data_IF_923618643974
#
_entry.id   IF_923618643974
#
_cell.length_a   1.000
_cell.length_b   1.000
_cell.length_c   1.000
_cell.angle_alpha   90.00
_cell.angle_beta   90.00
_cell.angle_gamma   90.00
#
_symmetry.space_group_name_H-M   'P 1'
#
loop_
_entity.id
_entity.type
_entity.pdbx_description
1 polymer ?
#
# COMPACT_ATOMS: atom_id res chain seq x y z
N UNK A 1 -47.69 -33.29 19.50
CA UNK A 1 -47.21 -32.74 18.35
C UNK A 1 -47.84 -31.18 18.76
N UNK A 2 -46.86 -30.24 18.56
CA UNK A 2 -47.36 -28.69 18.85
C UNK A 2 -47.90 -27.73 17.26
N UNK A 3 -48.99 -27.54 17.61
CA UNK A 3 -49.48 -26.91 16.50
C UNK A 3 -49.29 -25.76 16.83
N UNK A 4 -48.40 -25.04 15.60
CA UNK A 4 -47.62 -23.75 15.46
C UNK A 4 -49.05 -23.03 14.76
N UNK A 5 -49.69 -21.75 15.54
CA UNK A 5 -50.90 -20.86 14.74
C UNK A 5 -49.49 -19.66 14.72
N UNK A 6 -49.41 -19.62 13.17
CA UNK A 6 -48.21 -18.58 12.74
C UNK A 6 -49.12 -17.10 12.91
N UNK A 7 -50.36 -17.33 12.41
CA UNK A 7 -51.52 -15.82 12.58
C UNK A 7 -50.83 -15.18 10.77
N UNK A 8 -50.61 -13.80 11.47
CA UNK A 8 -49.71 -13.23 10.28
C UNK A 8 -48.41 -12.48 10.87
N UNK A 9 -47.06 -13.40 10.68
CA UNK A 9 -45.85 -13.15 11.20
C UNK A 9 -45.60 -12.06 9.97
N UNK A 10 -45.11 -11.06 10.57
CA UNK A 10 -44.35 -10.06 9.69
C UNK A 10 -43.14 -9.60 10.44
N UNK A 11 -42.25 -9.58 9.64
CA UNK A 11 -41.34 -8.84 9.63
C UNK A 11 -40.84 -7.84 8.64
N UNK A 12 -40.55 -6.35 9.72
CA UNK A 12 -40.88 -4.95 8.81
C UNK A 12 -39.08 -4.71 8.88
N UNK A 13 -38.91 -5.08 7.32
CA UNK A 13 -37.25 -4.32 7.30
C UNK A 13 -37.38 -2.86 7.17
N UNK A 14 -36.74 -2.29 8.22
CA UNK A 14 -36.69 -0.67 8.04
C UNK A 14 -35.45 0.01 7.73
N UNK A 15 -34.57 -1.05 7.37
CA UNK A 15 -33.18 -0.38 6.47
C UNK A 15 -32.08 -0.79 7.74
N UNK A 16 -31.05 0.39 7.37
CA UNK A 16 -29.88 0.89 8.51
C UNK A 16 -30.29 0.98 9.31
N UNK A 17 -30.15 0.59 10.94
CA UNK A 17 -30.05 1.29 12.08
C UNK A 17 -29.76 2.50 12.15
N UNK A 18 -30.70 3.47 12.52
CA UNK A 18 -30.26 4.64 12.79
C UNK A 18 -31.17 5.72 13.89
N UNK A 19 -30.07 6.03 14.66
CA UNK A 19 -30.75 6.40 16.12
C UNK A 19 -31.76 7.21 16.51
N UNK A 20 -32.06 8.19 15.59
CA UNK A 20 -33.28 8.64 15.55
C UNK A 20 -34.45 8.47 15.42
N UNK A 21 -34.76 7.10 15.19
CA UNK A 21 -35.83 6.47 14.50
C UNK A 21 -36.18 5.95 15.99
N UNK A 22 -37.38 6.03 16.07
CA UNK A 22 -38.37 5.13 16.60
C UNK A 22 -38.39 3.13 16.22
N UNK A 23 -37.98 2.57 16.59
CA UNK A 23 -38.93 0.94 16.03
C UNK A 23 -39.72 0.65 17.38
N UNK A 24 -40.32 -0.41 16.30
CA UNK A 24 -41.33 -1.03 17.21
C UNK A 24 -41.34 -2.34 17.40
N UNK A 25 -41.53 -3.42 18.11
CA UNK A 25 -41.38 -4.83 18.29
C UNK A 25 -41.66 -5.75 17.09
N UNK A 26 -40.70 -6.59 16.14
CA UNK A 26 -40.44 -6.91 15.69
C UNK A 26 -40.22 -6.55 14.30
N UNK A 27 -39.87 -5.03 14.58
CA UNK A 27 -38.97 -4.45 13.29
C UNK A 27 -37.54 -4.95 13.14
N UNK A 28 -37.13 -5.09 11.86
CA UNK A 28 -35.70 -5.56 11.14
C UNK A 28 -34.85 -4.71 10.85
N UNK A 29 -33.66 -4.19 11.19
CA UNK A 29 -32.53 -3.81 11.13
C UNK A 29 -31.49 -3.94 10.88
N UNK A 30 -30.51 -3.28 9.85
CA UNK A 30 -29.33 -3.66 9.25
C UNK A 30 -28.40 -3.14 10.58
N UNK A 31 -27.34 -3.33 11.03
CA UNK A 31 -26.29 -3.04 11.90
C UNK A 31 -25.33 -3.66 12.10
N UNK A 32 -23.61 -3.21 11.51
CA UNK A 32 -22.66 -3.46 11.41
C UNK A 32 -22.60 -4.78 10.81
N UNK A 33 -23.65 -5.07 9.48
CA UNK A 33 -23.11 -5.87 8.66
C UNK A 33 -24.76 -6.99 8.95
N UNK A 34 -24.70 -7.13 10.08
CA UNK A 34 -25.64 -8.29 10.87
C UNK A 34 -27.23 -7.51 10.54
N UNK A 35 -28.15 -8.60 11.08
CA UNK A 35 -29.78 -8.26 10.61
C UNK A 35 -29.96 -8.61 12.33
N UNK A 36 -30.84 -7.56 12.52
CA UNK A 36 -31.38 -7.52 14.08
C UNK A 36 -32.61 -7.32 14.36
N UNK A 37 -33.53 -8.13 15.51
CA UNK A 37 -34.75 -7.66 14.94
C UNK A 37 -35.27 -7.06 16.43
N UNK A 38 -36.18 -6.03 17.02
CA UNK A 38 -35.94 -5.42 17.96
C UNK A 38 -37.59 -5.77 19.02
N UNK A 39 -36.86 -6.49 19.68
CA UNK A 39 -37.63 -7.15 21.00
C UNK A 39 -38.79 -6.39 21.31
N UNK A 40 -38.58 -5.17 21.94
CA UNK A 40 -40.00 -4.55 22.05
C UNK A 40 -39.50 -3.02 21.51
N UNK A 41 -40.54 -2.06 22.03
CA UNK A 41 -40.19 -0.46 21.32
C UNK A 41 -38.86 0.10 21.75
N UNK A 42 -37.95 0.85 20.97
CA UNK A 42 -36.54 0.91 21.28
C UNK A 42 -36.49 1.97 19.88
N UNK A 43 -35.53 3.20 20.53
CA UNK A 43 -35.02 4.45 20.08
C UNK A 43 -33.40 4.75 20.74
N UNK A 44 -32.78 5.02 20.12
CA UNK A 44 -31.49 5.75 20.28
C UNK A 44 -30.14 3.98 20.79
N UNK A 45 -31.09 3.14 20.51
CA UNK A 45 -30.22 2.08 21.47
C UNK A 45 -29.44 1.36 20.36
N UNK A 46 -28.19 1.04 20.53
CA UNK A 46 -27.45 0.04 19.33
C UNK A 46 -28.21 -1.24 19.34
N UNK A 47 -28.32 -1.72 18.33
CA UNK A 47 -28.50 -3.01 18.06
C UNK A 47 -27.58 -4.29 19.30
N UNK A 48 -27.28 -4.25 19.54
CA UNK A 48 -25.84 -4.68 20.21
C UNK A 48 -26.65 -4.92 21.37
N UNK A 49 -27.29 -4.42 21.70
CA UNK A 49 -28.49 -4.25 23.28
C UNK A 49 -28.91 -5.75 23.27
N UNK A 50 -28.82 -6.80 23.73
CA UNK A 50 -29.60 -8.05 24.11
C UNK A 50 -30.91 -7.67 24.88
N UNK A 51 -30.86 -6.69 25.39
CA UNK A 51 -32.17 -6.49 26.19
C UNK A 51 -33.30 -5.91 24.93
N UNK A 52 -33.18 -4.89 24.21
CA UNK A 52 -33.80 -4.51 23.34
C UNK A 52 -33.57 -5.03 21.73
N UNK A 53 -32.96 -5.80 21.80
CA UNK A 53 -32.63 -6.42 19.90
C UNK A 53 -32.37 -8.02 20.17
N UNK A 54 -32.67 -8.91 19.32
CA UNK A 54 -31.88 -10.05 19.50
C UNK A 54 -31.06 -10.37 17.81
N UNK A 55 -30.64 -10.69 17.47
CA UNK A 55 -29.73 -11.06 16.63
C UNK A 55 -30.08 -12.09 15.37
N UNK A 56 -30.68 -12.07 14.39
CA UNK A 56 -31.29 -12.18 13.58
C UNK A 56 -30.99 -13.30 12.59
N UNK A 57 -29.81 -12.45 11.62
CA UNK A 57 -28.59 -13.10 10.95
C UNK A 57 -27.65 -12.53 11.39
N UNK A 58 -26.72 -13.13 11.89
CA UNK A 58 -24.81 -13.09 11.87
C UNK A 58 -24.70 -12.76 10.39
N UNK A 59 -24.30 -11.25 10.08
CA UNK A 59 -23.42 -10.75 9.18
C UNK A 59 -22.31 -11.40 9.15
N UNK A 60 -21.55 -12.24 7.86
CA UNK A 60 -20.47 -12.42 7.69
C UNK A 60 -19.88 -10.90 8.27
N UNK A 61 -18.70 -10.80 8.75
CA UNK A 61 -18.15 -9.36 9.18
C UNK A 61 -18.11 -8.80 7.85
N UNK A 62 -17.80 -7.62 7.15
CA UNK A 62 -17.25 -7.01 6.12
C UNK A 62 -15.91 -7.58 6.29
N UNK A 63 -15.60 -8.54 5.16
CA UNK A 63 -13.91 -8.92 5.00
C UNK A 63 -13.16 -7.67 5.39
N UNK A 64 -13.56 -6.70 4.53
CA UNK A 64 -12.37 -5.55 3.93
C UNK A 64 -13.33 -4.43 4.24
N UNK A 65 -12.40 -3.49 4.98
CA UNK A 65 -13.12 -2.26 5.16
C UNK A 65 -12.90 -1.02 3.76
N UNK A 66 -13.87 -0.55 3.06
CA UNK A 66 -13.25 0.39 1.84
C UNK A 66 -11.62 1.54 2.46
N UNK A 67 -11.07 1.40 1.39
CA UNK A 67 -9.64 1.64 1.64
C UNK A 67 -8.36 0.54 2.18
N UNK A 68 -8.77 -0.55 2.49
CA UNK A 68 -8.36 -1.53 2.31
C UNK A 68 -6.66 -1.43 1.70
N UNK A 69 -5.40 -1.66 1.84
CA UNK A 69 -4.75 -2.08 0.32
C UNK A 69 -4.06 -2.91 1.10
N UNK A 70 -3.48 -3.98 0.00
CA UNK A 70 -2.54 -5.07 0.29
C UNK A 70 -1.87 -5.10 -1.41
N UNK A 71 -1.43 -6.07 -1.05
CA UNK A 71 -0.30 -7.01 -2.32
C UNK A 71 -1.26 -8.47 -2.00
N UNK A 72 -1.60 -8.59 -3.64
CA UNK A 72 -2.71 -10.03 -3.62
C UNK A 72 -1.60 -11.21 -4.47
N UNK A 73 -1.74 -12.18 -4.81
CA UNK A 73 -1.34 -13.06 -5.91
C UNK A 73 -2.46 -13.01 -6.93
N UNK A 74 -2.91 -12.16 -7.32
CA UNK A 74 -3.74 -12.68 -8.13
C UNK A 74 -3.30 -11.28 -9.25
N UNK A 75 -3.55 -11.62 -10.28
CA UNK A 75 -3.54 -10.76 -11.66
C UNK A 75 -4.15 -9.40 -11.62
N UNK A 76 -3.60 -7.95 -12.35
CA UNK A 76 -4.55 -7.21 -12.10
C UNK A 76 -6.10 -7.55 -12.38
N UNK A 77 -6.00 -7.86 -13.66
CA UNK A 77 -7.46 -8.46 -14.31
C UNK A 77 -8.08 -9.88 -13.70
N UNK A 78 -7.75 -10.27 -12.90
CA UNK A 78 -8.19 -11.42 -11.81
C UNK A 78 -8.57 -10.69 -10.34
N UNK A 79 -8.40 -9.91 -10.52
CA UNK A 79 -8.81 -9.09 -8.73
C UNK A 79 -9.98 -9.16 -8.90
N UNK A 80 -10.00 -9.80 -7.24
CA UNK A 80 -11.77 -10.01 -6.98
C UNK A 80 -12.18 -9.25 -6.72
N UNK A 81 -13.79 -9.32 -7.16
CA UNK A 81 -14.66 -7.96 -6.95
C UNK A 81 -14.72 -7.09 -6.13
N UNK A 82 -14.82 -6.02 -6.08
CA UNK A 82 -14.08 -4.78 -4.65
C UNK A 82 -12.99 -4.38 -5.15
N UNK A 83 -12.00 -5.17 -5.47
CA UNK A 83 -10.41 -4.92 -5.28
C UNK A 83 -10.26 -4.24 -6.67
N UNK A 84 -9.22 -3.49 -6.68
CA UNK A 84 -9.31 -2.23 -7.42
C UNK A 84 -7.22 -2.40 -7.61
N UNK A 85 -6.27 -1.77 -9.09
CA UNK A 85 -5.06 -2.58 -9.39
C UNK A 85 -4.62 -0.93 -8.81
N UNK A 86 -3.93 -0.80 -8.02
CA UNK A 86 -3.24 0.91 -7.40
C UNK A 86 -1.96 1.54 -8.37
N UNK A 87 -2.95 1.95 -9.16
CA UNK A 87 -1.58 2.44 -10.70
C UNK A 87 -2.26 3.71 -10.91
N UNK A 88 -2.92 4.44 -10.43
CA UNK A 88 -3.15 5.68 -10.45
C UNK A 88 -4.52 6.11 -11.39
N UNK A 89 -5.48 4.96 -11.84
CA UNK A 89 -6.34 5.71 -12.72
C UNK A 89 -7.09 5.78 -12.23
N UNK A 90 -8.38 6.39 -13.23
CA UNK A 90 -9.29 7.91 -13.10
C UNK A 90 -9.84 6.88 -12.84
N UNK A 91 -11.61 7.40 -11.93
CA UNK A 91 -13.18 6.91 -12.34
C UNK A 91 -13.43 8.19 -12.27
N UNK A 92 -14.71 8.23 -13.09
CA UNK A 92 -15.67 9.41 -12.55
C UNK A 92 -16.37 9.82 -11.20
N UNK A 93 -16.25 10.72 -10.82
CA UNK A 93 -16.52 11.21 -9.47
C UNK A 93 -17.56 10.42 -8.89
N UNK A 94 -18.92 10.61 -9.76
CA UNK A 94 -20.32 9.46 -9.64
C UNK A 94 -20.67 8.43 -10.03
N UNK A 95 -18.94 7.67 -10.64
CA UNK A 95 -19.26 6.28 -10.40
C UNK A 95 -19.69 5.40 -8.94
N UNK A 96 -19.89 4.24 -8.92
CA UNK A 96 -19.85 3.49 -7.95
C UNK A 96 -18.23 3.46 -6.65
N UNK A 97 -17.29 3.44 -8.12
CA UNK A 97 -16.14 3.48 -7.58
C UNK A 97 -15.49 4.87 -7.30
N UNK A 98 -15.82 6.15 -7.86
CA UNK A 98 -15.89 7.39 -7.46
C UNK A 98 -16.55 7.69 -6.30
N UNK A 99 -17.50 7.17 -5.57
CA UNK A 99 -17.79 7.48 -4.71
C UNK A 99 -17.68 7.09 -3.05
N UNK A 100 -16.85 5.66 -3.85
CA UNK A 100 -16.47 5.21 -2.84
C UNK A 100 -14.88 5.68 -2.00
N UNK A 101 -14.28 5.91 -3.23
CA UNK A 101 -13.06 6.63 -3.16
C UNK A 101 -13.45 8.19 -2.31
N UNK A 102 -14.38 8.78 -2.87
CA UNK A 102 -14.93 10.13 -1.99
C UNK A 102 -15.13 10.23 -0.71
N UNK A 103 -15.79 9.00 -0.61
CA UNK A 103 -16.14 8.27 0.98
C UNK A 103 -14.76 8.88 1.99
N UNK A 104 -13.92 8.07 1.31
CA UNK A 104 -12.72 8.37 2.55
C UNK A 104 -11.74 9.67 2.84
N UNK A 105 -11.53 9.42 3.73
CA UNK A 105 -11.33 11.09 4.67
C UNK A 105 -10.23 12.12 3.99
N UNK A 106 -10.49 13.05 4.67
CA UNK A 106 -9.69 14.39 4.07
C UNK A 106 -7.89 13.55 3.93
N UNK A 107 -7.89 13.05 5.24
CA UNK A 107 -6.25 12.59 5.76
C UNK A 107 -6.00 11.83 4.58
N UNK A 108 -6.98 10.29 4.65
CA UNK A 108 -6.46 9.54 3.84
C UNK A 108 -6.05 10.05 2.87
N UNK A 109 -7.24 10.46 1.88
CA UNK A 109 -7.01 11.09 0.43
C UNK A 109 -5.98 11.94 0.05
N UNK A 110 -5.02 12.79 1.19
CA UNK A 110 -4.20 13.58 1.13
C UNK A 110 -2.64 12.48 1.27
N UNK A 111 -2.43 11.42 2.11
CA UNK A 111 -1.66 10.98 2.55
C UNK A 111 -1.20 9.90 1.04
N UNK A 112 -2.20 9.21 0.39
CA UNK A 112 -2.20 8.52 -0.56
C UNK A 112 -2.39 9.33 -1.77
N UNK A 113 -2.50 10.57 -2.08
CA UNK A 113 -2.46 11.32 -3.09
C UNK A 113 -4.05 10.97 -4.13
N UNK A 114 -4.82 10.73 -3.21
CA UNK A 114 -6.17 10.25 -4.21
C UNK A 114 -6.73 11.72 -3.99
N UNK A 115 -6.91 12.48 -5.40
CA UNK A 115 -6.91 13.78 -5.78
C UNK A 115 -8.37 13.78 -7.10
N UNK A 116 -9.31 14.85 -7.00
CA UNK A 116 -10.66 14.77 -7.77
C UNK A 116 -9.71 15.98 -8.85
N UNK A 117 -9.61 15.40 -10.13
CA UNK A 117 -9.37 16.20 -11.57
C UNK A 117 -10.35 16.57 -12.25
N UNK A 118 -10.64 17.73 -13.17
CA UNK A 118 -11.37 17.87 -14.33
C UNK A 118 -10.78 17.47 -15.50
N UNK A 119 -11.45 16.40 -16.22
CA UNK A 119 -11.41 16.20 -17.48
C UNK A 119 -12.05 16.15 -18.25
N UNK A 120 -11.91 17.10 -19.46
CA UNK A 120 -13.14 16.87 -20.74
C UNK A 120 -14.42 17.68 -19.89
N UNK A 121 -14.22 18.29 -18.41
CA UNK A 121 -15.48 19.04 -18.34
C UNK A 121 -16.54 18.31 -17.34
N UNK A 122 -15.61 16.95 -17.05
CA UNK A 122 -16.18 15.77 -15.69
C UNK A 122 -15.23 15.89 -14.99
N UNK A 123 -15.66 15.52 -13.77
CA UNK A 123 -14.73 15.19 -12.56
C UNK A 123 -14.28 14.02 -12.51
N UNK A 124 -13.10 13.70 -12.72
CA UNK A 124 -12.65 12.47 -12.14
C UNK A 124 -12.00 12.26 -10.57
N UNK A 125 -11.78 11.27 -10.31
CA UNK A 125 -10.74 10.62 -8.50
C UNK A 125 -10.01 9.64 -9.02
N UNK A 126 -8.82 9.51 -8.66
CA UNK A 126 -7.91 8.90 -8.47
C UNK A 126 -8.10 7.49 -7.72
N UNK A 127 -7.57 6.16 -7.53
CA UNK A 127 -7.06 5.66 -7.37
C UNK A 127 -5.65 5.85 -7.16
N UNK A 128 -5.32 5.43 -5.39
CA UNK A 128 -3.54 5.65 -5.09
C UNK A 128 -2.78 5.00 -5.89
N UNK A 129 -1.69 5.35 -6.12
CA UNK A 129 -0.56 4.68 -6.69
C UNK A 129 0.56 4.05 -5.73
N UNK A 130 0.70 2.46 -6.17
CA UNK A 130 2.10 2.13 -5.59
C UNK A 130 3.52 1.88 -6.04
N UNK A 131 3.08 2.87 -6.94
CA UNK A 131 4.49 2.73 -8.09
C UNK A 131 4.94 4.64 -8.08
N UNK A 132 6.08 4.70 -7.73
CA UNK A 132 7.59 6.08 -8.12
C UNK A 132 6.85 6.50 -9.52
N UNK A 133 7.43 7.85 -9.69
CA UNK A 133 6.57 8.54 -11.12
C UNK A 133 7.79 7.81 -11.86
N UNK A 134 8.92 7.01 -11.42
CA UNK A 134 9.90 6.18 -12.43
C UNK A 134 9.43 4.51 -12.68
N UNK A 135 7.95 4.18 -11.98
CA UNK A 135 7.87 3.18 -12.42
C UNK A 135 7.71 2.15 -11.43
N UNK A 136 9.03 2.49 -10.38
CA UNK A 136 9.50 1.95 -9.30
C UNK A 136 8.30 1.16 -8.05
N UNK A 137 8.27 -0.08 -7.74
CA UNK A 137 7.55 -0.44 -6.78
C UNK A 137 7.78 0.35 -5.60
N UNK A 138 6.59 0.87 -4.71
CA UNK A 138 7.34 1.04 -2.99
C UNK A 138 7.22 0.45 -2.45
N UNK A 139 8.50 -0.10 -1.53
CA UNK A 139 8.41 -1.08 -0.28
C UNK A 139 7.41 -0.41 0.75
N UNK A 140 6.85 -1.05 1.58
CA UNK A 140 5.90 -0.60 2.78
C UNK A 140 6.51 -1.20 3.87
N UNK A 141 6.52 0.01 4.40
CA UNK A 141 7.16 -0.29 6.05
C UNK A 141 6.50 0.89 7.03
N UNK A 142 6.45 0.36 8.65
CA UNK A 142 5.90 0.70 9.35
C UNK A 142 6.35 2.40 9.59
N UNK A 143 5.21 3.18 10.11
CA UNK A 143 5.60 4.39 10.44
C UNK A 143 6.21 4.25 11.57
N UNK A 144 6.89 6.06 11.85
CA UNK A 144 7.92 5.63 13.24
C UNK A 144 6.98 7.25 14.36
N UNK A 145 5.97 7.69 13.67
CA UNK A 145 5.36 8.34 14.74
C UNK A 145 5.96 9.64 14.60
N UNK A 146 7.24 10.35 13.86
CA UNK A 146 7.68 11.30 13.48
C UNK A 146 7.81 11.86 12.10
N UNK A 147 9.22 11.56 11.85
CA UNK A 147 9.45 12.03 10.42
C UNK A 147 8.56 10.83 9.69
N UNK A 148 8.78 9.75 9.45
CA UNK A 148 7.92 8.73 8.42
C UNK A 148 6.67 8.45 9.07
N UNK A 149 5.85 9.08 8.60
CA UNK A 149 4.00 9.12 8.51
C UNK A 149 3.60 8.38 7.43
N UNK A 150 2.21 7.82 7.31
CA UNK A 150 1.07 7.42 6.20
C UNK A 150 1.49 8.38 4.86
N UNK A 151 1.73 7.76 3.79
CA UNK A 151 1.92 8.31 3.05
C UNK A 151 3.13 9.21 2.48
N UNK A 152 4.32 9.14 3.63
CA UNK A 152 5.13 9.71 3.53
C UNK A 152 6.27 8.94 2.44
N UNK A 153 6.88 9.26 1.94
CA UNK A 153 8.02 8.32 0.85
C UNK A 153 9.49 9.01 0.69
N UNK A 154 10.09 7.38 0.90
CA UNK A 154 11.63 8.01 1.45
C UNK A 154 12.12 7.38 0.14
N UNK A 155 13.41 8.20 -0.11
CA UNK A 155 13.98 7.59 -1.48
C UNK A 155 15.05 6.44 -1.17
N UNK A 156 15.69 5.64 -1.89
CA UNK A 156 16.28 4.63 -1.90
C UNK A 156 18.04 5.65 -1.19
N UNK A 157 18.43 4.43 -0.54
CA UNK A 157 19.18 5.43 0.57
C UNK A 157 19.70 3.36 1.12
N UNK A 158 21.07 3.39 0.95
CA UNK A 158 22.34 2.45 1.55
C UNK A 158 22.39 2.98 3.17
N UNK A 159 22.70 2.33 4.38
CA UNK A 159 23.68 3.33 5.19
C UNK A 159 24.87 3.71 4.94
N UNK A 160 25.76 4.14 5.78
CA UNK A 160 27.06 5.00 5.34
C UNK A 160 27.96 3.82 5.06
N UNK A 161 28.84 3.75 4.33
CA UNK A 161 29.98 3.02 3.86
C UNK A 161 31.13 4.24 4.16
N UNK A 162 31.83 3.85 5.04
CA UNK A 162 32.91 4.26 5.65
C UNK A 162 34.66 3.58 5.20
N UNK A 163 35.49 3.83 4.95
CA UNK A 163 36.54 3.41 4.90
C UNK A 163 37.74 3.92 4.66
N UNK A 164 38.91 3.92 5.41
CA UNK A 164 40.40 4.50 4.53
C UNK A 164 40.74 3.63 3.84
N UNK A 165 41.31 4.19 2.77
CA UNK A 165 42.43 3.26 1.59
C UNK A 165 43.78 3.95 1.11
N UNK A 166 44.10 3.60 1.68
CA UNK A 166 46.09 3.41 1.30
C UNK A 166 46.06 3.04 0.24
N UNK A 167 47.02 4.07 -0.90
CA UNK A 167 47.39 2.95 -1.75
C UNK A 167 49.16 3.56 -2.08
N UNK A 168 49.87 2.45 -1.66
CA UNK A 168 51.35 2.70 -1.90
C UNK A 168 51.37 2.35 -3.46
N UNK A 169 52.27 3.07 -4.44
CA UNK A 169 52.66 2.72 -5.76
C UNK A 169 52.98 1.20 -5.49
N UNK A 170 52.52 -0.14 -5.98
CA UNK A 170 52.79 -1.47 -5.81
C UNK A 170 53.12 -1.91 -7.16
N UNK A 171 54.12 -2.15 -7.59
CA UNK A 171 54.49 -2.72 -9.38
C UNK A 171 53.84 -3.87 -8.92
N UNK A 172 52.91 -4.61 -10.23
CA UNK A 172 52.36 -5.68 -10.37
C UNK A 172 51.19 -5.46 -9.78
N UNK A 173 49.94 -4.99 -9.60
CA UNK A 173 48.66 -4.25 -9.26
C UNK A 173 47.47 -5.68 -9.72
N UNK A 174 47.98 -6.30 -11.22
CA UNK A 174 47.05 -6.97 -11.83
C UNK A 174 47.25 -8.36 -11.00
N UNK A 175 48.54 -8.79 -10.46
CA UNK A 175 48.51 -9.74 -9.71
C UNK A 175 47.86 -10.05 -8.21
N UNK A 176 47.73 -8.81 -7.40
CA UNK A 176 47.23 -9.18 -6.02
C UNK A 176 46.03 -8.58 -5.92
N UNK A 177 45.27 -7.78 -7.05
CA UNK A 177 44.00 -8.09 -6.96
C UNK A 177 43.14 -8.92 -7.21
N UNK A 178 42.02 -9.05 -6.72
CA UNK A 178 41.06 -10.15 -6.48
C UNK A 178 39.35 -9.68 -6.36
N UNK A 179 38.39 -10.27 -6.72
CA UNK A 179 37.27 -10.09 -6.17
C UNK A 179 36.66 -8.77 -7.24
N UNK A 180 36.07 -8.11 -6.32
CA UNK A 180 35.89 -6.54 -7.06
C UNK A 180 36.32 -5.71 -7.21
N UNK A 181 37.92 -5.76 -6.65
CA UNK A 181 38.89 -5.17 -7.36
C UNK A 181 39.40 -5.70 -8.69
N UNK A 182 40.25 -4.51 -9.71
CA UNK A 182 40.61 -5.01 -10.98
C UNK A 182 42.26 -3.91 -10.81
N UNK A 183 43.28 -4.80 -10.93
CA UNK A 183 44.62 -3.66 -11.33
C UNK A 183 43.96 -2.94 -12.48
N UNK A 184 45.02 -1.62 -12.52
CA UNK A 184 44.30 -0.94 -14.10
C UNK A 184 45.65 -0.32 -14.34
N UNK A 185 46.12 0.06 -15.30
CA UNK A 185 47.00 1.46 -16.01
C UNK A 185 46.18 2.66 -15.34
N UNK A 186 46.75 3.43 -14.57
CA UNK A 186 45.99 5.05 -14.30
C UNK A 186 45.44 5.45 -15.40
N UNK A 187 44.26 5.81 -15.18
CA UNK A 187 43.83 6.87 -16.34
C UNK A 187 44.43 8.54 -15.79
N UNK A 188 44.76 8.90 -16.66
CA UNK A 188 45.23 9.93 -16.16
C UNK A 188 46.36 10.47 -14.74
N UNK A 189 47.57 9.74 -15.16
CA UNK A 189 48.44 10.10 -14.18
C UNK A 189 48.81 11.15 -13.48
N UNK A 190 48.60 12.44 -14.40
CA UNK A 190 48.78 14.18 -13.67
C UNK A 190 47.65 14.18 -12.63
N UNK A 191 46.59 13.89 -12.59
CA UNK A 191 45.68 14.01 -11.97
C UNK A 191 45.04 12.85 -10.48
N UNK A 192 46.11 11.86 -10.86
CA UNK A 192 46.07 10.79 -9.58
C UNK A 192 46.31 11.75 -8.18
N UNK A 193 46.01 10.42 -7.19
CA UNK A 193 46.08 10.76 -5.87
C UNK A 193 47.60 10.75 -5.06
N UNK A 194 48.58 10.70 -6.02
CA UNK A 194 50.00 11.08 -6.22
C UNK A 194 51.03 11.80 -7.46
N UNK A 195 51.12 12.76 -7.52
CA UNK A 195 52.42 13.32 -8.49
C UNK A 195 52.84 12.02 -9.33
N UNK A 196 52.83 11.78 -10.24
CA UNK A 196 53.82 10.45 -10.58
C UNK A 196 55.86 11.65 -10.51
N UNK A 197 56.49 10.94 -9.60
CA UNK A 197 58.20 11.26 -9.76
C UNK A 197 58.23 10.48 -11.17
N UNK A 198 58.24 11.13 -12.01
CA UNK A 198 59.22 11.00 -13.59
C UNK A 198 59.60 9.37 -14.05
N UNK A 199 58.87 9.49 -15.25
CA UNK A 199 59.30 8.22 -15.91
C UNK A 199 58.45 6.80 -15.95
N UNK A 200 58.06 6.38 -14.61
CA UNK A 200 57.24 5.20 -14.69
C UNK A 200 55.59 5.15 -15.03
N UNK A 201 55.12 4.31 -15.06
CA UNK A 201 53.71 3.96 -15.41
C UNK A 201 53.23 4.22 -14.31
N UNK A 202 52.04 5.34 -13.69
CA UNK A 202 50.94 4.80 -12.78
C UNK A 202 50.07 3.92 -12.77
N UNK A 203 49.54 3.41 -11.52
CA UNK A 203 48.70 2.23 -11.79
C UNK A 203 47.45 2.80 -10.53
N UNK A 204 46.74 1.73 -10.45
CA UNK A 204 45.54 2.11 -9.96
C UNK A 204 44.47 1.05 -9.78
N UNK A 205 43.45 0.92 -8.55
CA UNK A 205 42.88 -0.40 -8.31
C UNK A 205 41.69 0.33 -8.62
N UNK A 206 40.23 -0.72 -9.82
CA UNK A 206 38.85 0.00 -10.29
C UNK A 206 38.90 -0.73 -9.38
N UNK A 207 37.62 0.00 -8.47
CA UNK A 207 36.28 -1.47 -7.71
C UNK A 207 34.95 -0.99 -8.91
N UNK A 208 34.50 -2.52 -8.81
CA UNK A 208 33.69 -3.00 -9.15
C UNK A 208 32.95 -4.30 -9.29
N UNK A 209 31.53 -3.76 -8.07
CA UNK A 209 30.77 -4.30 -7.55
C UNK A 209 30.31 -6.08 -8.40
N UNK A 210 30.28 -5.36 -9.70
CA UNK A 210 29.36 -6.63 -10.68
C UNK A 210 30.38 -7.83 -10.83
N UNK A 211 31.71 -7.32 -10.78
CA UNK A 211 32.54 -8.84 -10.57
C UNK A 211 32.46 -10.13 -9.77
N UNK A 212 31.79 -9.51 -8.63
CA UNK A 212 31.43 -10.55 -7.62
C UNK A 212 30.13 -10.51 -6.95
N UNK A 213 29.49 -9.47 -7.62
CA UNK A 213 27.59 -9.94 -7.15
C UNK A 213 26.70 -9.14 -8.15
N UNK A 214 25.59 -9.98 -8.21
CA UNK A 214 24.45 -9.17 -9.21
C UNK A 214 24.54 -7.75 -8.95
N UNK A 215 24.27 -6.72 -9.63
CA UNK A 215 24.31 -4.95 -9.89
C UNK A 215 23.34 -4.69 -11.09
N UNK A 216 22.40 -3.83 -10.31
CA UNK A 216 21.25 -2.91 -11.52
C UNK A 216 21.23 -1.60 -10.88
N UNK A 217 20.58 -1.14 -11.42
CA UNK A 217 19.85 0.34 -11.27
C UNK A 217 19.19 0.41 -9.84
N UNK A 218 19.17 -0.22 -9.10
CA UNK A 218 18.10 -0.25 -8.20
C UNK A 218 18.58 -1.33 -6.97
N UNK A 219 19.26 -0.68 -5.93
CA UNK A 219 19.28 -1.85 -4.62
C UNK A 219 18.26 -2.40 -4.07
N UNK A 220 18.25 -3.35 -4.33
CA UNK A 220 17.16 -4.68 -4.00
C UNK A 220 17.42 -5.77 -3.40
N UNK A 221 16.66 -6.23 -2.32
CA UNK A 221 16.80 -7.84 -1.92
C UNK A 221 16.05 -8.62 -3.03
N UNK A 222 16.27 -9.91 -2.78
CA UNK A 222 15.22 -10.94 -3.49
C UNK A 222 13.51 -10.72 -2.79
N UNK A 223 12.83 -10.42 -3.78
CA UNK A 223 11.92 -10.14 -4.26
C UNK A 223 10.72 -10.90 -5.16
N UNK A 224 9.25 -10.89 -4.77
CA UNK A 224 8.40 -11.68 -5.52
C UNK A 224 7.08 -10.92 -5.81
N UNK A 225 6.95 -10.40 -7.39
CA UNK A 225 6.08 -9.74 -7.53
C UNK A 225 4.36 -10.18 -6.98
N UNK A 226 4.05 -9.01 -6.66
CA UNK A 226 2.30 -9.02 -6.14
C UNK A 226 1.40 -7.84 -6.77
N UNK A 227 0.49 -7.61 -6.62
CA UNK A 227 -0.30 -6.95 -7.83
C UNK A 227 -0.73 -5.99 -6.70
N UNK A 228 -0.36 -4.60 -6.46
CA UNK A 228 -0.99 -3.63 -5.65
C UNK A 228 -2.46 -3.50 -5.40
N UNK A 229 -3.45 -3.53 -4.33
CA UNK A 229 -4.91 -3.60 -4.73
C UNK A 229 -5.44 -2.28 -3.98
N UNK A 230 -6.45 -1.86 -3.99
CA UNK A 230 -7.54 -1.26 -3.04
C UNK A 230 -8.75 -1.92 -3.32
N UNK A 231 -9.77 -1.88 -1.79
CA UNK A 231 -10.69 -2.42 -1.62
C UNK A 231 -11.86 -0.88 -1.52
N UNK A 232 -12.52 -0.97 -2.87
CA UNK A 232 -13.80 -0.16 -2.95
C UNK A 232 -15.19 -1.23 -2.20
N UNK A 233 -15.10 -1.87 -2.69
CA UNK A 233 -16.45 -2.95 -2.32
C UNK A 233 -17.64 -2.93 -3.15
N UNK A 234 -17.36 -2.07 -4.87
CA UNK A 234 -18.43 -1.71 -5.59
C UNK A 234 -17.63 -2.13 -7.03
#
# INVERSE_FOLDING_TARGET
>A
MATINLGNIRFNWCGEYASSTQYTKDDVVGFGGSSWIARKNVKGVNPTKNEFWDLMIAGAEKPYVIGEQKLMAFRASELPFGWYFRNGDNYLLDSPQGRALNSLSANYKEDYKITIKVINGQQYINVPTAFAPDGRGYFERAVDGTNRQVGSVECDAIRDIWGHFDTGVVDFHSNYARGAFLGTSAIYPENGAFQPKKEWHAWGYDFRASNVVPTGPENTVLNEGKTPAIYLGV
#
